data_IF_866510889587
#
_entry.id   IF_866510889587
#
_cell.length_a   1.000
_cell.length_b   1.000
_cell.length_c   1.000
_cell.angle_alpha   90.00
_cell.angle_beta   90.00
_cell.angle_gamma   90.00
#
_symmetry.space_group_name_H-M   'P 1'
#
loop_
_entity.id
_entity.type
_entity.pdbx_description
1 polymer ?
#
# COMPACT_ATOMS: atom_id res chain seq x y z
N UNK A 1 0.16 -1.80 -10.17
CA UNK A 1 0.47 -0.62 -11.23
C UNK A 1 0.18 0.69 -10.91
N UNK A 2 -0.75 1.87 -10.01
CA UNK A 2 -0.59 3.01 -9.45
C UNK A 2 1.11 3.14 -9.24
N UNK A 3 1.88 2.34 -8.07
CA UNK A 3 2.60 2.59 -7.48
C UNK A 3 3.72 2.46 -8.37
N UNK A 4 4.02 1.33 -9.15
CA UNK A 4 5.37 0.94 -9.86
C UNK A 4 5.15 2.40 -11.06
N UNK A 5 4.20 2.82 -11.69
CA UNK A 5 3.88 3.97 -11.95
C UNK A 5 4.31 5.03 -11.82
N UNK A 6 4.04 5.44 -10.16
CA UNK A 6 4.31 6.16 -9.88
C UNK A 6 5.79 6.42 -9.93
N UNK A 7 6.42 5.53 -8.89
CA UNK A 7 8.06 5.08 -8.60
C UNK A 7 8.90 5.74 -10.31
N UNK A 8 8.24 4.87 -11.34
CA UNK A 8 9.08 5.20 -12.44
C UNK A 8 8.80 6.53 -12.90
N UNK A 9 8.07 7.08 -12.83
CA UNK A 9 7.71 8.46 -13.11
C UNK A 9 9.03 9.71 -12.45
N UNK A 10 8.99 9.30 -11.05
CA UNK A 10 9.57 10.41 -10.44
C UNK A 10 11.03 9.70 -10.46
N UNK A 11 11.43 8.30 -11.28
CA UNK A 11 12.82 8.25 -11.37
C UNK A 11 13.41 8.83 -12.58
N UNK A 12 12.57 9.58 -13.77
CA UNK A 12 12.46 9.96 -14.83
C UNK A 12 12.75 11.48 -14.46
N UNK A 13 11.80 11.61 -13.62
CA UNK A 13 12.10 13.23 -13.30
C UNK A 13 13.21 13.45 -12.38
N UNK A 14 14.11 12.72 -11.92
CA UNK A 14 15.07 12.74 -11.20
C UNK A 14 16.13 12.76 -12.22
N UNK A 15 15.87 12.77 -13.21
CA UNK A 15 17.10 12.31 -14.29
C UNK A 15 17.51 10.62 -14.65
N UNK A 16 17.06 9.78 -14.15
CA UNK A 16 17.35 8.72 -14.44
C UNK A 16 16.54 8.01 -15.90
N UNK A 17 17.86 7.57 -16.63
CA UNK A 17 16.96 6.98 -18.26
C UNK A 17 16.16 5.80 -17.37
N UNK A 18 14.81 5.63 -17.47
CA UNK A 18 14.04 4.19 -17.42
C UNK A 18 13.28 3.97 -18.46
N UNK A 19 13.22 2.58 -18.67
CA UNK A 19 13.06 2.01 -19.82
C UNK A 19 11.66 0.91 -19.45
N UNK A 20 10.68 0.92 -19.87
CA UNK A 20 9.54 -0.27 -19.46
C UNK A 20 10.04 -1.40 -20.38
N UNK A 21 10.22 -2.40 -20.08
CA UNK A 21 9.58 -3.71 -21.01
C UNK A 21 8.18 -4.70 -20.64
N UNK A 22 7.70 -4.30 -21.29
CA UNK A 22 6.17 -5.46 -21.02
C UNK A 22 6.44 -6.66 -21.87
N UNK A 23 5.88 -7.45 -21.07
CA UNK A 23 5.04 -8.70 -22.11
C UNK A 23 3.97 -8.59 -22.73
N UNK A 24 3.58 -9.30 -24.07
CA UNK A 24 2.41 -8.84 -25.06
C UNK A 24 2.42 -7.85 -25.47
N UNK A 25 1.49 -7.50 -26.55
CA UNK A 25 1.66 -6.42 -27.75
C UNK A 25 0.96 -5.22 -27.15
N UNK A 26 0.73 -4.63 -26.12
CA UNK A 26 -0.50 -3.67 -25.71
C UNK A 26 0.93 -2.92 -24.81
N UNK A 27 0.77 -1.59 -25.57
CA UNK A 27 1.60 -0.56 -24.64
C UNK A 27 0.52 0.37 -23.86
N UNK A 28 -0.78 0.22 -23.47
CA UNK A 28 -1.21 0.95 -22.82
C UNK A 28 -0.81 0.90 -21.45
N UNK A 29 -1.23 1.95 -20.68
CA UNK A 29 -0.73 1.73 -18.91
C UNK A 29 -1.98 2.54 -18.55
N UNK A 30 -2.60 2.05 -17.38
CA UNK A 30 -3.96 2.79 -16.72
C UNK A 30 -3.87 3.72 -15.86
N UNK A 31 -2.45 4.16 -15.84
CA UNK A 31 -1.96 5.56 -15.50
C UNK A 31 -1.01 6.01 -16.56
N UNK A 32 -0.67 7.35 -16.29
CA UNK A 32 -0.14 8.47 -17.16
C UNK A 32 1.50 8.14 -16.45
N UNK A 33 2.02 7.74 -18.02
CA UNK A 33 3.47 7.91 -17.58
C UNK A 33 4.20 9.13 -18.46
N UNK A 34 5.18 9.49 -17.73
CA UNK A 34 6.12 10.67 -17.98
C UNK A 34 7.06 10.29 -18.99
N UNK A 35 6.68 11.51 -20.63
CA UNK A 35 7.37 11.58 -21.41
C UNK A 35 8.18 10.96 -21.96
N UNK A 36 9.06 11.26 -20.83
CA UNK A 36 10.65 10.67 -21.17
C UNK A 36 11.42 8.88 -20.97
N UNK A 37 9.96 8.28 -20.63
CA UNK A 37 9.77 6.88 -20.55
C UNK A 37 9.83 6.03 -21.43
N UNK A 38 10.78 5.57 -21.90
CA UNK A 38 11.15 4.65 -23.21
C UNK A 38 10.22 3.15 -22.95
N UNK A 39 9.27 2.67 -23.29
CA UNK A 39 8.42 1.17 -23.57
C UNK A 39 8.83 0.64 -24.47
N UNK A 40 9.46 -0.92 -24.13
CA UNK A 40 9.61 -1.45 -25.34
C UNK A 40 8.51 -2.90 -24.88
N UNK A 41 7.89 -3.60 -26.14
CA UNK A 41 7.44 -4.73 -26.46
C UNK A 41 8.37 -5.94 -26.15
N UNK A 42 8.12 -6.76 -25.76
CA UNK A 42 8.79 -8.49 -26.16
C UNK A 42 7.50 -8.74 -26.92
N UNK A 43 6.69 -8.69 -27.31
CA UNK A 43 5.46 -9.08 -28.14
C UNK A 43 5.13 -10.35 -28.27
N UNK A 44 5.28 -11.12 -26.17
CA UNK A 44 5.30 -12.71 -26.16
C UNK A 44 4.62 -12.44 -25.21
N UNK A 45 3.39 -13.34 -24.86
CA UNK A 45 2.42 -13.24 -23.44
C UNK A 45 3.18 -13.90 -22.58
N UNK A 46 3.16 -13.00 -21.26
CA UNK A 46 3.76 -13.58 -19.92
C UNK A 46 2.62 -15.04 -19.66
N UNK A 47 3.19 -16.37 -20.16
CA UNK A 47 2.52 -17.52 -20.38
C UNK A 47 3.83 -18.55 -20.17
N UNK A 48 3.44 -19.68 -19.19
CA UNK A 48 4.81 -20.98 -18.49
C UNK A 48 5.43 -21.29 -20.24
N UNK A 49 4.57 -21.57 -21.50
CA UNK A 49 5.11 -22.36 -22.57
C UNK A 49 6.30 -21.08 -23.15
N UNK A 50 6.12 -19.76 -22.94
CA UNK A 50 6.98 -19.20 -23.62
C UNK A 50 7.88 -18.46 -23.12
N UNK A 51 8.35 -18.64 -21.74
CA UNK A 51 9.04 -18.33 -20.72
C UNK A 51 10.68 -18.11 -21.47
N UNK A 52 10.60 -19.08 -22.01
CA UNK A 52 12.43 -18.98 -22.18
C UNK A 52 12.43 -18.28 -23.81
N UNK A 53 11.55 -18.59 -25.12
CA UNK A 53 11.64 -17.39 -25.67
C UNK A 53 11.42 -16.01 -25.37
N UNK A 54 10.87 -15.38 -24.37
CA UNK A 54 10.71 -14.36 -23.22
C UNK A 54 12.05 -14.08 -23.12
N UNK A 55 12.72 -14.84 -22.47
CA UNK A 55 13.82 -14.68 -21.61
C UNK A 55 15.05 -14.44 -22.48
N UNK A 56 15.15 -14.97 -24.00
CA UNK A 56 15.60 -14.79 -25.04
C UNK A 56 15.76 -13.72 -26.18
N UNK A 57 14.46 -12.95 -25.50
CA UNK A 57 14.95 -11.45 -26.30
C UNK A 57 14.25 -10.68 -24.74
N UNK A 58 14.37 -10.58 -23.37
CA UNK A 58 14.78 -9.89 -22.51
C UNK A 58 16.19 -9.93 -22.50
N UNK A 59 17.16 -10.84 -22.93
CA UNK A 59 18.81 -10.84 -22.87
C UNK A 59 18.57 -9.78 -24.15
N UNK A 60 18.24 -9.93 -25.34
CA UNK A 60 18.93 -8.95 -26.34
C UNK A 60 18.51 -7.43 -25.80
N UNK A 61 17.14 -7.43 -25.37
CA UNK A 61 17.10 -5.48 -25.31
C UNK A 61 17.78 -5.34 -24.56
N UNK A 62 18.09 -6.22 -23.41
CA UNK A 62 18.86 -5.79 -21.91
C UNK A 62 20.47 -5.71 -22.51
N UNK A 63 20.78 -6.58 -23.22
CA UNK A 63 22.47 -6.60 -23.75
C UNK A 63 22.82 -5.61 -24.76
N UNK A 64 21.59 -4.99 -25.53
CA UNK A 64 21.72 -3.75 -26.28
C UNK A 64 21.48 -2.12 -25.41
N UNK A 65 20.69 -2.45 -24.86
CA UNK A 65 20.55 -1.06 -23.61
C UNK A 65 21.40 -0.89 -22.58
N UNK A 66 22.05 -2.21 -22.44
CA UNK A 66 23.30 -2.03 -21.02
C UNK A 66 22.79 -1.48 -19.77
N UNK A 67 21.57 -1.11 -19.32
CA UNK A 67 21.16 -0.47 -17.99
C UNK A 67 21.85 -1.24 -16.30
N UNK A 68 22.35 -0.16 -15.75
CA UNK A 68 22.74 -0.57 -14.41
C UNK A 68 21.93 -1.77 -13.67
N UNK A 69 20.91 -1.56 -14.01
CA UNK A 69 19.45 -2.34 -12.71
C UNK A 69 18.20 -2.77 -13.90
N UNK A 70 18.15 -4.08 -13.86
CA UNK A 70 16.85 -4.45 -13.97
C UNK A 70 15.79 -5.02 -13.31
N UNK A 71 14.69 -4.38 -13.14
CA UNK A 71 13.89 -4.07 -11.49
C UNK A 71 12.77 -5.49 -12.52
N UNK A 72 12.50 -6.08 -11.70
CA UNK A 72 11.52 -7.13 -12.19
C UNK A 72 10.08 -6.60 -10.96
N UNK A 73 9.02 -5.65 -11.44
CA UNK A 73 7.88 -5.45 -10.72
C UNK A 73 6.74 -6.46 -10.45
N UNK A 74 7.15 -7.88 -9.60
CA UNK A 74 6.87 -8.59 -8.82
C UNK A 74 7.75 -10.00 -9.32
N UNK A 75 7.38 -11.06 -8.35
CA UNK A 75 8.21 -11.89 -8.53
C UNK A 75 8.12 -12.97 -9.52
N UNK A 76 7.25 -13.56 -9.79
CA UNK A 76 6.96 -14.11 -11.53
C UNK A 76 7.65 -13.40 -12.63
N UNK A 77 7.94 -12.21 -12.80
CA UNK A 77 8.87 -11.69 -13.64
C UNK A 77 10.24 -12.57 -13.46
N UNK A 78 10.89 -12.58 -11.97
CA UNK A 78 11.99 -13.08 -11.84
C UNK A 78 12.27 -14.35 -12.92
N UNK A 79 11.10 -14.92 -12.74
CA UNK A 79 11.73 -16.45 -13.28
C UNK A 79 12.24 -16.27 -14.89
N UNK A 80 11.56 -15.20 -15.39
CA UNK A 80 12.15 -14.75 -16.81
C UNK A 80 13.52 -14.59 -16.93
N UNK A 81 13.61 -13.59 -16.07
CA UNK A 81 14.81 -12.93 -15.90
C UNK A 81 16.07 -13.52 -15.64
N UNK A 82 15.75 -14.58 -14.77
CA UNK A 82 16.79 -15.55 -13.98
C UNK A 82 17.21 -16.97 -15.41
N UNK A 83 16.32 -17.26 -16.55
CA UNK A 83 16.38 -17.61 -17.68
C UNK A 83 17.37 -16.74 -18.55
N UNK A 84 16.93 -15.68 -18.48
CA UNK A 84 17.88 -14.53 -19.42
C UNK A 84 19.18 -14.47 -18.92
N UNK A 85 19.27 -14.74 -17.41
CA UNK A 85 20.58 -14.78 -16.51
C UNK A 85 21.61 -15.55 -17.01
N UNK A 86 21.16 -17.26 -16.93
CA UNK A 86 21.40 -18.30 -17.76
C UNK A 86 22.02 -17.91 -19.29
N UNK A 87 21.20 -17.68 -19.91
CA UNK A 87 21.40 -17.26 -21.08
C UNK A 87 22.36 -16.08 -21.90
N UNK A 88 22.88 -15.47 -20.21
CA UNK A 88 23.79 -14.33 -20.59
C UNK A 88 23.58 -12.70 -20.85
N UNK A 89 22.18 -12.21 -19.81
CA UNK A 89 21.87 -11.04 -19.67
C UNK A 89 22.72 -10.58 -18.70
N UNK A 90 23.40 -9.29 -18.86
CA UNK A 90 24.26 -8.69 -17.89
C UNK A 90 23.15 -7.75 -17.14
N UNK A 91 24.09 -6.93 -16.56
CA UNK A 91 23.06 -5.84 -15.52
C UNK A 91 22.79 -7.05 -13.95
N UNK A 92 22.55 -5.85 -13.22
CA UNK A 92 22.25 -5.68 -11.64
C UNK A 92 20.69 -6.04 -11.67
N UNK A 93 19.99 -7.41 -11.41
CA UNK A 93 18.63 -7.85 -11.23
C UNK A 93 17.98 -7.51 -9.87
N UNK A 94 17.11 -6.83 -9.77
CA UNK A 94 16.10 -6.27 -8.01
C UNK A 94 14.89 -6.61 -8.31
N UNK A 95 14.46 -7.82 -7.54
CA UNK A 95 13.10 -8.08 -7.70
C UNK A 95 12.39 -6.95 -6.47
N UNK A 96 11.29 -6.41 -6.66
CA UNK A 96 10.59 -5.44 -6.03
C UNK A 96 9.35 -6.74 -6.04
N UNK A 97 8.91 -7.47 -4.49
CA UNK A 97 7.83 -7.96 -4.08
C UNK A 97 6.80 -7.33 -3.56
N UNK A 98 5.50 -6.83 -3.86
CA UNK A 98 4.75 -6.12 -3.62
C UNK A 98 3.98 -6.83 -2.38
N UNK A 99 4.20 -8.52 -2.13
CA UNK A 99 3.05 -9.37 -1.06
C UNK A 99 4.39 -9.66 0.00
N UNK A 100 3.76 -10.32 0.99
CA UNK A 100 4.94 -10.70 2.03
C UNK A 100 5.07 -11.96 1.61
N UNK A 101 6.23 -12.73 2.06
CA UNK A 101 6.89 -14.03 2.23
C UNK A 101 6.21 -15.15 2.49
N UNK A 102 4.78 -14.87 2.77
CA UNK A 102 3.58 -16.39 2.81
C UNK A 102 2.75 -15.69 2.08
N UNK A 103 2.45 -14.65 1.41
CA UNK A 103 1.10 -14.40 0.30
C UNK A 103 1.13 -15.62 -0.42
N UNK A 104 0.05 -16.56 -0.49
CA UNK A 104 -0.20 -17.63 -1.49
C UNK A 104 0.09 -18.73 -0.84
N UNK A 105 0.64 -19.81 -2.09
CA UNK A 105 0.76 -21.03 -1.36
C UNK A 105 2.44 -21.57 -1.52
N UNK A 106 2.89 -22.36 -0.91
CA UNK A 106 4.16 -22.61 -0.59
C UNK A 106 4.70 -22.76 -1.61
N UNK A 107 4.44 -22.84 -3.04
CA UNK A 107 5.11 -22.65 -3.99
C UNK A 107 5.65 -21.18 -4.12
N UNK A 108 4.82 -20.66 -3.90
CA UNK A 108 4.92 -18.76 -3.53
C UNK A 108 5.75 -18.56 -2.61
N UNK A 109 5.88 -18.96 -1.75
CA UNK A 109 7.03 -18.83 -0.40
C UNK A 109 7.72 -19.43 -1.00
N UNK A 110 8.56 -20.45 -1.65
CA UNK A 110 9.53 -21.17 -2.52
C UNK A 110 10.39 -20.02 -3.94
N UNK A 111 9.52 -19.62 -4.60
CA UNK A 111 9.62 -18.58 -5.65
C UNK A 111 10.02 -17.08 -5.33
N UNK A 112 9.60 -16.71 -3.81
CA UNK A 112 10.42 -15.48 -3.31
C UNK A 112 11.64 -15.71 -2.65
N UNK A 113 11.84 -16.65 -2.11
CA UNK A 113 13.06 -16.94 -0.98
C UNK A 113 14.35 -17.71 -2.10
N UNK A 114 13.82 -18.07 -3.33
CA UNK A 114 14.79 -18.52 -4.74
C UNK A 114 15.36 -17.26 -5.51
N UNK A 115 14.13 -16.13 -5.45
CA UNK A 115 13.93 -14.97 -6.34
C UNK A 115 15.26 -14.18 -5.42
N UNK A 116 14.60 -14.13 -4.37
CA UNK A 116 15.99 -13.58 -2.86
C UNK A 116 17.09 -13.90 -3.17
N UNK A 117 17.64 -15.20 -3.43
CA UNK A 117 18.36 -16.04 -3.48
C UNK A 117 19.82 -15.19 -4.86
N UNK A 118 18.69 -15.28 -5.89
CA UNK A 118 19.23 -15.15 -7.38
C UNK A 118 19.46 -13.69 -7.80
N UNK A 119 18.64 -12.90 -6.92
CA UNK A 119 18.38 -11.37 -7.19
C UNK A 119 20.07 -10.98 -6.54
N UNK A 120 20.36 -9.53 -7.54
CA UNK A 120 21.31 -8.58 -6.86
C UNK A 120 20.71 -7.99 -5.39
N UNK A 121 19.68 -7.30 -5.49
CA UNK A 121 19.08 -7.05 -4.21
C UNK A 121 17.60 -7.81 -4.06
N UNK A 122 16.72 -7.72 -3.07
CA UNK A 122 15.18 -7.80 -3.56
C UNK A 122 14.38 -6.55 -2.43
N UNK A 123 13.87 -5.87 -2.62
CA UNK A 123 12.60 -5.11 -1.92
C UNK A 123 11.59 -5.47 -1.55
N UNK A 124 11.19 -5.09 -0.26
CA UNK A 124 9.81 -5.87 0.22
C UNK A 124 9.72 -4.89 0.73
N UNK A 125 8.21 -4.55 1.47
CA UNK A 125 7.63 -3.10 1.87
C UNK A 125 7.48 -3.02 3.26
N UNK A 126 7.86 -3.86 3.79
CA UNK A 126 7.98 -4.10 5.47
C UNK A 126 9.43 -4.39 6.16
N UNK A 127 9.86 -4.01 7.13
CA UNK A 127 10.66 -4.74 8.35
C UNK A 127 10.63 -6.34 8.58
N UNK A 128 8.97 -6.12 8.92
CA UNK A 128 8.94 -7.79 8.95
C UNK A 128 8.53 -8.72 7.99
N UNK A 129 8.11 -8.33 6.44
CA UNK A 129 8.95 -9.00 5.65
C UNK A 129 10.08 -9.36 5.87
N UNK A 130 10.97 -8.25 5.56
CA UNK A 130 12.56 -8.77 5.85
C UNK A 130 13.01 -9.51 6.79
N UNK A 131 12.05 -9.42 7.76
CA UNK A 131 12.52 -10.71 8.85
C UNK A 131 11.90 -11.90 8.76
N UNK A 132 10.77 -12.13 7.90
CA UNK A 132 10.46 -13.02 7.81
C UNK A 132 11.52 -13.90 6.52
N UNK A 133 12.39 -13.38 5.95
CA UNK A 133 13.35 -14.00 4.95
C UNK A 133 14.62 -14.89 5.91
N UNK A 134 15.15 -16.05 5.74
CA UNK A 134 16.16 -16.79 6.09
C UNK A 134 17.25 -15.59 6.42
N UNK A 135 17.81 -15.51 7.41
CA UNK A 135 18.60 -15.13 8.14
C UNK A 135 20.12 -14.66 6.74
N UNK A 136 20.80 -15.25 6.05
CA UNK A 136 21.43 -15.22 4.92
C UNK A 136 21.33 -14.19 3.97
N UNK A 137 19.87 -14.65 3.32
CA UNK A 137 19.49 -13.32 2.23
C UNK A 137 19.06 -11.89 3.17
N UNK A 138 18.92 -11.60 4.23
CA UNK A 138 18.49 -10.31 4.87
C UNK A 138 19.31 -9.35 4.67
N UNK A 139 20.99 -9.23 4.07
CA UNK A 139 21.88 -8.51 3.89
C UNK A 139 21.41 -7.89 2.25
N UNK A 140 20.65 -8.89 1.62
CA UNK A 140 20.12 -8.76 0.10
C UNK A 140 19.04 -8.27 -0.23
N UNK A 141 17.50 -7.79 1.02
CA UNK A 141 16.57 -7.61 1.29
C UNK A 141 16.96 -6.13 1.90
N UNK A 142 15.93 -4.97 0.82
CA UNK A 142 15.87 -3.83 1.10
C UNK A 142 14.42 -3.40 1.70
N UNK A 143 14.14 -2.68 2.39
CA UNK A 143 12.79 -2.18 3.07
C UNK A 143 12.57 -0.95 2.27
N UNK A 144 11.88 -0.74 1.17
CA UNK A 144 11.30 0.27 0.40
C UNK A 144 9.94 0.46 0.26
N UNK A 145 9.19 1.00 1.39
CA UNK A 145 8.09 0.75 1.66
C UNK A 145 6.55 1.59 0.26
N UNK A 146 5.85 1.89 0.00
CA UNK A 146 5.05 2.74 -0.71
C UNK A 146 5.10 4.13 -0.69
N UNK A 147 5.34 4.75 -1.44
CA UNK A 147 4.80 6.37 -1.21
C UNK A 147 3.71 6.66 -1.31
N UNK A 148 3.44 7.78 -0.43
CA UNK A 148 2.14 8.36 -0.70
C UNK A 148 2.73 9.95 -0.69
N UNK A 149 1.17 10.51 -1.58
CA UNK A 149 1.37 12.01 -1.93
C UNK A 149 1.17 12.55 -0.83
N UNK A 150 2.21 14.00 -0.92
CA UNK A 150 2.12 14.56 0.31
C UNK A 150 1.29 15.41 0.31
N UNK A 151 0.01 15.53 1.30
CA UNK A 151 -1.07 16.54 1.04
C UNK A 151 -0.74 17.55 1.42
N UNK A 152 -1.68 18.71 0.88
CA UNK A 152 -1.58 19.82 0.48
C UNK A 152 -1.91 20.34 2.00
N UNK A 153 -2.84 20.20 2.54
CA UNK A 153 -3.92 20.81 2.86
C UNK A 153 -3.45 19.14 4.68
N UNK A 154 -4.03 20.10 5.76
CA UNK A 154 -4.08 19.08 7.43
C UNK A 154 -5.70 19.09 7.50
N UNK A 155 -6.06 17.75 8.05
CA UNK A 155 -7.08 17.45 8.12
C UNK A 155 -8.07 18.74 9.11
N UNK A 156 -9.33 18.30 9.29
CA UNK A 156 -10.15 19.72 10.09
C UNK A 156 -10.37 18.89 11.48
N UNK A 157 -9.45 18.53 12.61
CA UNK A 157 -9.45 17.85 13.36
C UNK A 157 -10.87 18.22 14.83
N UNK A 158 -11.34 19.09 14.36
CA UNK A 158 -12.68 19.98 15.52
C UNK A 158 -13.87 18.73 14.32
N UNK A 159 -14.08 18.57 13.54
CA UNK A 159 -15.18 17.60 12.23
C UNK A 159 -15.67 16.38 13.31
N UNK A 160 -16.58 16.64 13.44
CA UNK A 160 -17.74 15.50 14.00
C UNK A 160 -17.59 14.63 13.11
N UNK A 161 -16.64 13.76 12.53
CA UNK A 161 -16.55 13.21 11.12
C UNK A 161 -15.50 11.88 11.22
N UNK A 162 -15.54 10.61 11.55
CA UNK A 162 -14.63 9.58 11.31
C UNK A 162 -14.81 9.00 9.93
N UNK A 163 -13.45 8.83 9.46
CA UNK A 163 -13.28 8.83 7.96
C UNK A 163 -12.89 6.96 8.51
N UNK A 164 -13.49 5.99 6.93
CA UNK A 164 -12.98 4.59 6.76
C UNK A 164 -12.73 4.43 5.07
N UNK A 165 -11.67 3.99 4.35
CA UNK A 165 -11.42 4.21 3.28
C UNK A 165 -11.04 3.13 2.33
N UNK A 166 -11.54 2.35 1.49
CA UNK A 166 -11.33 0.88 1.44
C UNK A 166 -12.22 0.25 0.35
N UNK A 167 -11.67 -0.71 -0.36
CA UNK A 167 -12.76 -1.39 -1.21
C UNK A 167 -13.50 -2.09 -0.25
N UNK A 168 -15.16 -2.18 -0.80
CA UNK A 168 -16.08 -3.17 0.56
C UNK A 168 -16.21 -4.46 -0.32
N UNK A 169 -14.99 -5.03 0.85
CA UNK A 169 -15.14 -6.49 0.70
C UNK A 169 -14.56 -7.11 2.17
N UNK A 170 -15.00 -8.14 2.08
CA UNK A 170 -15.08 -9.04 3.41
C UNK A 170 -13.54 -8.62 4.32
N UNK A 171 -12.36 -8.48 3.71
CA UNK A 171 -11.08 -8.83 4.26
C UNK A 171 -10.71 -7.22 4.85
N UNK A 172 -11.90 -6.29 5.02
CA UNK A 172 -11.46 -4.49 5.10
C UNK A 172 -12.58 -4.48 6.04
N UNK A 173 -13.34 -5.12 6.95
CA UNK A 173 -14.03 -5.32 8.21
C UNK A 173 -15.04 -4.36 8.43
N UNK A 174 -15.38 -3.59 6.85
CA UNK A 174 -16.59 -2.73 7.47
C UNK A 174 -17.60 -2.84 8.19
N UNK A 175 -18.21 -4.35 8.01
CA UNK A 175 -19.18 -5.03 8.98
C UNK A 175 -19.12 -5.06 10.17
N UNK A 176 -17.98 -5.39 10.51
CA UNK A 176 -17.43 -4.97 12.01
C UNK A 176 -17.47 -3.07 12.49
N UNK A 177 -16.90 -2.72 11.52
CA UNK A 177 -17.03 -1.05 11.93
C UNK A 177 -18.75 -0.43 12.13
N UNK A 178 -19.42 -1.24 11.51
CA UNK A 178 -21.01 -0.52 11.76
C UNK A 178 -21.32 -1.43 12.81
N UNK A 179 -20.90 -2.60 13.61
CA UNK A 179 -21.57 -3.19 14.87
C UNK A 179 -20.87 -2.11 15.73
N UNK A 180 -20.02 -1.83 15.56
CA UNK A 180 -19.31 -0.44 16.73
C UNK A 180 -19.57 0.56 16.47
N UNK A 181 -20.06 1.01 15.37
CA UNK A 181 -20.54 2.28 15.58
C UNK A 181 -22.32 2.69 15.90
N UNK A 182 -22.57 1.38 15.86
CA UNK A 182 -23.88 0.91 16.15
C UNK A 182 -23.83 1.24 18.01
N UNK A 183 -22.89 1.07 18.06
CA UNK A 183 -22.73 1.24 19.88
C UNK A 183 -22.65 2.55 20.28
N UNK A 184 -21.66 3.60 19.31
CA UNK A 184 -21.09 4.32 19.41
C UNK A 184 -22.20 5.57 19.26
N UNK A 185 -23.13 5.27 18.40
CA UNK A 185 -23.95 6.56 17.42
C UNK A 185 -25.18 6.71 18.83
N UNK A 186 -25.29 5.45 19.42
CA UNK A 186 -25.83 5.84 21.02
C UNK A 186 -25.88 7.01 22.43
N UNK A 187 -24.85 7.21 22.03
CA UNK A 187 -23.93 8.13 22.69
C UNK A 187 -23.26 9.67 22.18
N UNK A 188 -23.10 9.52 20.66
CA UNK A 188 -23.21 10.56 20.33
C UNK A 188 -23.08 10.44 19.25
N UNK A 189 -24.57 11.10 19.06
CA UNK A 189 -25.73 11.25 17.68
C UNK A 189 -24.88 12.06 17.18
N UNK A 190 -24.46 13.13 17.07
CA UNK A 190 -24.27 14.30 16.18
C UNK A 190 -22.69 13.77 15.52
N UNK A 191 -22.07 12.72 15.27
CA UNK A 191 -21.00 12.33 14.90
C UNK A 191 -21.36 11.44 13.66
N UNK A 192 -20.90 11.50 13.03
CA UNK A 192 -20.82 11.01 11.21
C UNK A 192 -19.64 10.08 10.92
N UNK A 193 -19.70 8.26 10.68
CA UNK A 193 -19.16 7.59 9.78
C UNK A 193 -19.27 7.88 8.38
N UNK A 194 -18.12 8.30 7.87
CA UNK A 194 -18.11 8.02 6.33
C UNK A 194 -16.97 6.86 5.93
N UNK A 195 -17.90 5.94 5.05
CA UNK A 195 -17.15 5.22 4.55
C UNK A 195 -17.12 5.19 3.20
N UNK A 196 -16.13 5.76 2.50
CA UNK A 196 -15.31 5.86 1.05
C UNK A 196 -15.05 4.75 0.42
N UNK A 197 -15.94 3.89 -0.24
CA UNK A 197 -15.36 2.64 -1.34
C UNK A 197 -16.36 2.05 -2.12
N UNK A 198 -15.91 1.20 -2.99
CA UNK A 198 -16.76 0.63 -4.01
C UNK A 198 -16.06 -0.92 -3.70
N UNK A 199 -17.42 -1.67 -3.55
CA UNK A 199 -16.66 -3.45 -4.01
C UNK A 199 -18.28 -4.39 -3.59
N UNK A 200 -18.06 -5.70 -3.81
CA UNK A 200 -19.14 -6.44 -3.59
C UNK A 200 -20.10 -6.31 -2.36
N UNK A 201 -19.57 -6.10 -1.11
CA UNK A 201 -20.32 -6.17 0.19
C UNK A 201 -21.42 -4.83 0.29
N UNK A 202 -21.62 -4.22 -1.25
CA UNK A 202 -22.22 -2.68 -1.07
C UNK A 202 -23.18 -2.94 -0.52
N UNK A 203 -24.14 -3.63 -0.84
CA UNK A 203 -25.42 -3.77 -0.66
C UNK A 203 -25.68 -5.22 0.76
N UNK A 204 -25.16 -5.74 1.11
CA UNK A 204 -24.70 -6.54 2.65
C UNK A 204 -24.46 -5.21 3.48
N UNK A 205 -23.90 -4.06 3.73
CA UNK A 205 -23.31 -3.23 4.14
C UNK A 205 -24.16 -2.56 4.41
N UNK A 206 -25.07 -2.01 3.02
CA UNK A 206 -26.85 -0.78 3.37
C UNK A 206 -28.02 -1.35 4.10
N UNK A 207 -27.90 -2.92 3.79
CA UNK A 207 -28.88 -3.62 4.73
C UNK A 207 -28.35 -3.99 6.14
N UNK A 208 -26.89 -4.16 6.58
CA UNK A 208 -26.66 -3.77 8.20
C UNK A 208 -26.78 -2.34 8.51
N UNK A 209 -27.21 -1.35 7.64
CA UNK A 209 -26.78 -0.26 8.08
C UNK A 209 -28.60 0.35 8.36
N UNK A 210 -29.15 -0.49 7.73
CA UNK A 210 -30.84 -0.17 7.91
C UNK A 210 -31.35 -1.06 9.29
N UNK A 211 -30.83 -2.24 9.25
CA UNK A 211 -30.59 -3.30 10.22
C UNK A 211 -30.74 -2.47 12.05
N UNK A 212 -29.25 -1.70 11.86
CA UNK A 212 -28.55 -1.42 12.98
C UNK A 212 -29.16 0.19 13.24
N UNK A 213 -30.15 0.83 12.34
CA UNK A 213 -30.81 2.21 12.43
C UNK A 213 -29.85 3.18 12.36
N UNK A 214 -28.52 2.93 11.46
CA UNK A 214 -27.67 3.97 11.20
C UNK A 214 -27.56 5.16 10.30
N UNK A 215 -28.93 5.08 9.13
CA UNK A 215 -28.97 6.16 8.10
C UNK A 215 -28.84 7.50 8.64
N UNK A 216 -28.75 8.04 9.51
CA UNK A 216 -28.70 8.96 9.92
C UNK A 216 -27.08 9.47 10.27
N UNK A 217 -26.48 8.47 10.77
CA UNK A 217 -24.93 8.40 11.60
C UNK A 217 -23.89 7.75 10.60
N UNK A 218 -24.11 7.14 9.29
CA UNK A 218 -23.78 6.50 8.41
C UNK A 218 -23.73 7.29 6.94
N UNK A 219 -22.46 7.38 6.55
CA UNK A 219 -22.51 7.91 5.03
C UNK A 219 -21.70 7.02 4.33
N UNK A 220 -22.16 6.36 3.80
CA UNK A 220 -22.02 5.53 2.04
C UNK A 220 -20.71 5.84 1.14
N UNK A 221 -20.33 6.51 0.92
CA UNK A 221 -19.95 7.06 -0.41
C UNK A 221 -19.04 6.18 -1.56
N UNK A 222 -19.33 6.55 -2.96
CA UNK A 222 -19.00 5.45 -3.43
C UNK A 222 -17.37 6.08 -3.87
N UNK A 223 -16.76 5.45 -4.60
CA UNK A 223 -15.22 5.63 -5.20
C UNK A 223 -15.31 6.97 -5.87
N UNK A 224 -14.71 8.06 -5.55
CA UNK A 224 -14.39 9.31 -5.59
C UNK A 224 -13.19 9.75 -6.42
N UNK A 225 -12.65 10.65 -7.24
CA UNK A 225 -11.96 11.33 -7.87
C UNK A 225 -10.87 11.88 -6.94
N UNK A 226 -11.93 12.82 -6.16
CA UNK A 226 -11.21 13.70 -4.83
C UNK A 226 -11.37 13.13 -3.72
N UNK A 227 -10.59 12.14 -3.50
CA UNK A 227 -10.60 11.70 -2.04
C UNK A 227 -9.93 12.36 -0.96
N UNK A 228 -9.32 13.43 -1.34
CA UNK A 228 -8.63 14.27 -0.22
C UNK A 228 -9.50 15.39 0.57
N UNK A 229 -10.65 15.71 0.13
CA UNK A 229 -11.57 16.25 0.20
C UNK A 229 -12.44 15.94 2.18
N UNK A 230 -12.38 14.36 1.62
CA UNK A 230 -12.95 13.41 2.67
C UNK A 230 -12.10 13.56 4.13
N UNK A 231 -10.45 13.47 3.76
CA UNK A 231 -9.55 13.21 4.39
C UNK A 231 -9.13 14.74 5.06
N UNK A 232 -9.51 15.73 4.71
CA UNK A 232 -9.69 16.97 5.00
C UNK A 232 -10.63 17.50 5.87
N UNK A 233 -11.91 16.93 5.70
CA UNK A 233 -13.10 16.90 6.47
C UNK A 233 -12.98 16.36 7.83
N UNK A 234 -12.72 14.99 7.33
CA UNK A 234 -12.75 14.14 8.83
C UNK A 234 -11.51 14.57 9.88
N UNK A 235 -11.86 14.05 11.72
CA UNK A 235 -11.10 14.31 12.35
C UNK A 235 -10.43 13.11 13.15
N UNK A 236 -11.04 11.91 12.27
CA UNK A 236 -10.08 10.57 13.16
C UNK A 236 -10.65 9.90 11.43
N UNK A 237 -9.12 8.71 11.87
CA UNK A 237 -9.23 7.92 10.69
C UNK A 237 -9.65 6.68 11.80
N UNK A 238 -10.64 5.65 10.75
CA UNK A 238 -10.82 4.03 11.48
C UNK A 238 -10.49 3.00 10.77
N UNK A 239 -9.93 1.98 10.56
CA UNK A 239 -9.85 0.76 10.18
C UNK A 239 -10.20 -0.88 10.84
N UNK A 240 -10.84 -1.49 10.35
CA UNK A 240 -11.84 -2.38 11.02
C UNK A 240 -10.84 -3.24 10.36
N UNK A 241 -9.74 -3.58 9.62
CA UNK A 241 -9.51 -4.79 8.74
C UNK A 241 -9.58 -5.85 9.22
N UNK A 242 -9.62 -7.09 8.54
CA UNK A 242 -9.04 -8.48 8.94
C UNK A 242 -7.56 -8.81 8.22
N UNK A 243 -7.65 -7.80 6.92
CA UNK A 243 -6.09 -8.31 6.62
C UNK A 243 -5.71 -6.80 5.60
N UNK A 244 -4.54 -6.08 5.98
CA UNK A 244 -3.91 -4.82 5.30
C UNK A 244 -2.79 -5.15 4.83
N UNK A 245 -2.32 -5.75 3.87
CA UNK A 245 -1.11 -6.02 3.36
C UNK A 245 -0.15 -5.21 3.74
N UNK A 246 -0.38 -3.73 3.53
CA UNK A 246 0.88 -2.43 3.35
C UNK A 246 0.08 -1.28 4.20
N UNK A 247 -0.91 -1.36 4.11
CA UNK A 247 -2.06 -0.08 4.75
C UNK A 247 -2.10 1.30 4.00
N UNK A 248 -1.69 1.29 2.52
CA UNK A 248 -1.82 2.64 1.95
C UNK A 248 -3.11 3.69 2.64
N UNK A 249 -3.81 3.24 2.85
CA UNK A 249 -4.93 4.73 3.39
C UNK A 249 -4.54 4.68 4.90
N UNK A 250 -4.28 3.97 5.49
CA UNK A 250 -3.20 4.78 6.92
C UNK A 250 -2.03 5.60 6.56
N UNK A 251 -1.36 5.87 5.49
CA UNK A 251 -0.66 6.54 5.34
C UNK A 251 -0.61 7.42 4.70
N UNK A 252 -1.83 7.57 4.05
CA UNK A 252 -3.10 8.69 3.34
C UNK A 252 -3.35 9.27 4.64
N UNK A 253 -3.91 8.62 5.40
CA UNK A 253 -4.23 9.20 7.07
C UNK A 253 -3.74 10.38 7.57
N UNK A 254 -2.73 9.56 7.77
CA UNK A 254 -1.26 10.40 8.18
C UNK A 254 -0.33 11.39 7.55
N UNK A 255 -0.92 11.61 5.99
CA UNK A 255 -0.54 12.79 5.20
C UNK A 255 -1.29 13.94 5.17
N UNK A 256 -2.36 14.08 5.69
CA UNK A 256 -3.24 15.00 6.25
C UNK A 256 -3.80 15.11 8.09
N UNK A 257 -2.49 14.57 8.71
CA UNK A 257 -2.66 14.85 10.33
C UNK A 257 -3.63 13.65 10.78
N UNK A 258 -4.23 12.82 10.62
CA UNK A 258 -5.30 12.11 11.04
C UNK A 258 -4.69 11.25 12.42
N UNK A 259 -5.41 11.58 13.19
CA UNK A 259 -5.26 10.36 14.42
C UNK A 259 -5.76 8.79 13.68
N UNK A 260 -5.30 7.99 14.01
CA UNK A 260 -5.67 6.30 13.69
C UNK A 260 -6.10 5.36 14.55
N UNK A 261 -7.10 4.42 14.62
CA UNK A 261 -7.44 3.64 15.53
C UNK A 261 -7.62 2.70 14.01
N UNK A 262 -6.82 1.85 14.10
CA UNK A 262 -6.87 0.20 13.73
C UNK A 262 -6.82 -0.82 14.57
N UNK A 263 -7.11 -2.21 13.60
CA UNK A 263 -6.96 -3.66 14.26
C UNK A 263 -5.05 -3.65 13.77
N UNK A 264 -4.65 -4.50 14.70
CA UNK A 264 -3.20 -4.53 14.57
C UNK A 264 -3.37 -6.27 14.00
N UNK A 265 -3.91 -5.93 12.51
CA UNK A 265 -4.32 -7.49 11.84
C UNK A 265 -2.37 -7.60 10.84
N UNK A 266 -2.72 -9.06 9.97
CA UNK A 266 -1.52 -9.22 9.44
C UNK A 266 -1.02 -7.71 8.51
N UNK A 267 0.56 -7.80 8.47
CA UNK A 267 1.45 -7.08 7.97
C UNK A 267 1.65 -5.92 7.69
N UNK A 268 -0.04 -4.91 7.48
CA UNK A 268 0.51 -3.37 7.32
C UNK A 268 0.28 -2.43 8.45
N UNK A 269 -0.16 -2.55 9.09
CA UNK A 269 -0.91 -1.52 10.52
C UNK A 269 0.19 -1.24 11.26
N UNK A 270 0.57 -2.33 12.12
CA UNK A 270 2.02 -2.38 12.87
C UNK A 270 3.19 -1.45 12.26
N UNK A 271 3.44 -1.45 10.75
CA UNK A 271 4.10 -0.98 10.28
C UNK A 271 4.06 0.20 10.18
N UNK A 272 2.84 1.15 10.09
CA UNK A 272 2.45 2.51 9.60
C UNK A 272 2.17 3.35 10.85
N UNK A 273 1.18 2.45 11.46
CA UNK A 273 0.72 3.30 13.07
C UNK A 273 1.88 3.24 14.00
N UNK A 274 2.19 3.88 15.21
CA UNK A 274 3.09 3.97 16.56
C UNK A 274 1.96 3.83 17.15
N UNK A 275 1.70 2.61 18.04
CA UNK A 275 0.41 2.61 18.94
C UNK A 275 1.10 3.69 20.48
N UNK A 276 -0.33 4.77 20.56
CA UNK A 276 -0.14 5.41 21.61
C UNK A 276 0.68 7.10 21.21
N UNK A 277 1.24 6.70 20.24
CA UNK A 277 1.64 8.28 19.78
C UNK A 277 1.07 8.81 18.78
N UNK A 278 1.06 8.26 17.45
CA UNK A 278 -0.21 8.84 16.31
C UNK A 278 -1.07 8.23 15.81
N UNK A 279 -1.99 6.69 16.70
CA UNK A 279 -3.24 6.41 16.58
C UNK A 279 -3.02 5.34 17.74
N UNK A 280 -3.80 4.29 18.04
CA UNK A 280 -4.02 3.31 18.88
C UNK A 280 -4.20 1.93 17.79
N UNK A 281 -2.88 1.11 17.79
CA UNK A 281 -3.59 -0.56 17.80
C UNK A 281 -4.12 -1.47 18.63
N UNK A 282 -5.10 -1.97 17.80
CA UNK A 282 -6.25 -2.79 18.78
C UNK A 282 -5.89 -3.95 18.29
N UNK A 283 -5.69 -5.12 19.42
CA UNK A 283 -5.78 -6.20 18.79
C UNK A 283 -6.83 -7.13 18.09
N UNK A 284 -7.01 -7.61 17.01
CA UNK A 284 -7.42 -8.05 16.21
C UNK A 284 -8.26 -8.52 16.40
N UNK A 285 -9.93 -8.54 15.94
CA UNK A 285 -11.37 -8.41 16.33
C UNK A 285 -11.22 -7.60 18.10
N UNK A 286 -11.01 -7.08 18.69
CA UNK A 286 -11.02 -6.52 19.75
C UNK A 286 -12.20 -5.49 19.68
N UNK A 287 -13.25 -5.79 19.68
CA UNK A 287 -14.03 -4.85 19.21
C UNK A 287 -14.46 -3.77 20.35
N UNK A 288 -14.34 -4.07 21.84
CA UNK A 288 -14.55 -3.18 23.06
C UNK A 288 -13.54 -2.60 22.90
N UNK A 289 -12.47 -2.62 23.14
CA UNK A 289 -11.11 -1.18 23.11
C UNK A 289 -11.06 -1.12 21.57
N UNK A 290 -11.60 -1.34 20.50
CA UNK A 290 -11.62 -0.19 19.48
C UNK A 290 -12.75 0.77 19.38
N UNK A 291 -13.54 0.28 20.33
CA UNK A 291 -14.67 1.05 20.59
C UNK A 291 -14.21 2.36 21.94
N UNK A 292 -13.83 1.59 22.45
CA UNK A 292 -13.39 2.82 23.65
C UNK A 292 -12.07 3.92 23.01
N UNK A 293 -11.39 3.32 22.27
CA UNK A 293 -10.38 4.56 21.62
C UNK A 293 -10.58 5.31 20.37
N UNK A 294 -12.13 5.19 20.42
CA UNK A 294 -13.05 5.96 18.90
C UNK A 294 -13.36 6.62 19.90
N UNK A 295 -13.99 6.47 20.78
CA UNK A 295 -14.50 7.63 21.67
C UNK A 295 -13.89 8.65 22.51
N UNK A 296 -12.77 8.14 23.06
CA UNK A 296 -11.89 8.64 23.72
C UNK A 296 -11.29 10.30 22.82
N UNK A 297 -10.97 9.36 21.60
CA UNK A 297 -10.48 10.63 20.58
C UNK A 297 -11.74 11.55 20.22
N UNK A 298 -12.93 11.14 19.84
CA UNK A 298 -14.06 11.56 20.02
C UNK A 298 -14.52 12.76 20.93
N UNK A 299 -13.88 12.35 22.50
CA UNK A 299 -14.27 13.45 23.79
C UNK A 299 -12.83 14.05 23.99
N UNK A 300 -11.88 13.82 23.63
CA UNK A 300 -10.77 14.71 23.54
C UNK A 300 -9.66 15.60 22.26
N UNK A 301 -10.35 16.10 22.13
CA UNK A 301 -9.57 17.35 21.17
C UNK A 301 -8.58 17.67 20.96
N UNK A 302 -7.86 17.46 22.09
CA UNK A 302 -6.37 17.97 22.50
C UNK A 302 -5.35 16.71 22.22
N UNK A 303 -5.94 15.53 22.74
CA UNK A 303 -5.73 14.36 22.18
C UNK A 303 -5.29 13.85 20.56
N UNK A 304 -6.69 14.20 19.89
CA UNK A 304 -6.41 14.48 18.18
C UNK A 304 -5.36 15.01 17.85
N UNK A 305 -5.18 16.17 18.52
CA UNK A 305 -4.43 17.29 17.76
C UNK A 305 -2.95 16.49 17.85
N UNK A 306 -2.70 16.45 19.36
CA UNK A 306 -1.44 15.43 19.76
C UNK A 306 -1.26 14.44 18.98
N UNK A 307 -1.92 13.43 18.21
CA UNK A 307 -1.54 12.67 17.66
C UNK A 307 -1.84 12.52 16.40
N UNK A 308 -2.33 13.72 15.64
CA UNK A 308 -2.63 14.43 14.45
C UNK A 308 -1.41 15.21 14.36
N UNK A 309 -0.13 15.71 14.79
CA UNK A 309 1.01 16.11 14.73
C UNK A 309 1.55 15.09 14.35
N UNK A 310 1.78 14.31 15.52
CA UNK A 310 2.69 13.05 15.46
C UNK A 310 2.60 12.33 14.10
N UNK A 311 1.28 11.81 13.79
CA UNK A 311 1.11 11.23 12.20
C UNK A 311 1.71 11.76 11.10
N UNK A 312 1.84 13.08 11.19
CA UNK A 312 1.72 14.01 9.70
C UNK A 312 3.32 13.70 10.39
N UNK A 313 4.25 13.99 11.55
CA UNK A 313 5.66 14.39 11.28
C UNK A 313 6.49 12.72 11.23
N UNK A 314 5.83 11.83 11.19
CA UNK A 314 6.16 10.50 10.97
C UNK A 314 5.59 10.33 9.72
N UNK A 315 4.88 10.32 9.22
CA UNK A 315 4.49 10.42 7.42
C UNK A 315 4.89 11.04 6.41
N UNK A 316 5.83 12.64 6.71
CA UNK A 316 6.86 12.98 6.67
C UNK A 316 8.45 12.26 6.78
N UNK A 317 8.80 11.55 7.55
CA UNK A 317 10.04 11.16 7.96
C UNK A 317 10.17 9.71 7.28
N UNK A 318 8.58 8.90 7.49
CA UNK A 318 9.12 7.81 6.77
C UNK A 318 8.11 7.36 5.62
N UNK A 319 7.17 8.08 4.96
CA UNK A 319 6.21 7.50 4.48
C UNK A 319 6.07 9.00 2.77
N UNK A 320 6.69 10.30 3.20
CA UNK A 320 7.09 10.67 1.94
C UNK A 320 7.42 10.81 0.84
N UNK A 321 6.76 11.22 -0.16
CA UNK A 321 7.68 10.95 -1.36
C UNK A 321 8.86 11.37 -1.81
N UNK A 322 9.48 12.64 -0.83
CA UNK A 322 10.96 12.18 -0.64
C UNK A 322 11.45 11.77 0.54
N UNK A 323 11.33 10.80 1.12
CA UNK A 323 11.87 10.13 2.19
C UNK A 323 11.90 8.23 1.72
N UNK A 324 10.67 8.37 0.67
CA UNK A 324 11.22 6.83 0.03
C UNK A 324 12.21 7.13 -1.42
N UNK A 325 11.85 8.36 -1.95
CA UNK A 325 12.65 8.04 -3.13
C UNK A 325 14.20 8.29 -2.46
N UNK A 326 14.83 8.30 -1.53
CA UNK A 326 16.18 8.77 -1.27
C UNK A 326 16.45 7.31 -0.78
N UNK A 327 15.48 6.24 -0.45
CA UNK A 327 15.51 5.08 -0.42
C UNK A 327 16.22 4.32 -1.93
N UNK A 328 15.24 4.78 -2.98
CA UNK A 328 15.24 4.18 -3.50
C UNK A 328 16.69 5.07 -4.59
N UNK A 329 17.32 5.93 -4.66
CA UNK A 329 18.11 6.97 -5.04
C UNK A 329 19.64 6.05 -4.42
N UNK A 330 19.48 5.93 -3.06
CA UNK A 330 20.38 4.76 -2.77
C UNK A 330 20.54 3.00 -2.99
N UNK A 331 19.67 2.98 -3.47
CA UNK A 331 19.50 1.19 -3.53
C UNK A 331 20.32 1.24 -4.99
N UNK A 332 20.08 2.66 -5.97
CA UNK A 332 20.45 2.52 -7.32
C UNK A 332 21.86 3.24 -8.23
N UNK A 333 22.55 3.47 -6.61
CA UNK A 333 24.01 3.99 -6.50
C UNK A 333 25.07 2.65 -6.62
#
# INVERSE_FOLDING_TARGET
>A
ERISTGVMNELADRGYQVVIVLFGTDKTSAFPLNDKIKILLIGIPFENKYKLKAAFYLKKIINEIKPDYVINVAVPMMQVSFLAKCLGMKGKVVTWDHFTLFAGSQWGVFFRIFSAFVSHQTIVLTEQDRNSYPRLLRKKIRVIGNFVMDAKFKSNLMSKKVLSVGRLVHTKGFDILLDIWGDISKRHSDWILQIVGSGEEKENLRKKIEELHLEENVQMIPTVKNIEDYYIDASIYVSAARLEPWGLVLAEAKSFGLPIVCFDCPHGPKNIVRDGMDGNLIALNDCNEMKEKILLLMDDLELRRKYGEAARKDFECRFSKRAIFNKWTELLK
#
